data_IF_328213160762
#
_entry.id   IF_328213160762
#
_cell.length_a   1.000
_cell.length_b   1.000
_cell.length_c   1.000
_cell.angle_alpha   90.00
_cell.angle_beta   90.00
_cell.angle_gamma   90.00
#
_symmetry.space_group_name_H-M   'P 1'
#
loop_
_entity.id
_entity.type
_entity.pdbx_description
1 polymer ?
#
# COMPACT_ATOMS: atom_id res chain seq x y z
N UNK A 1 10.56 4.17 -14.97
CA UNK A 1 11.74 3.43 -14.71
C UNK A 1 10.78 1.73 -14.86
N UNK A 2 10.93 0.45 -14.68
CA UNK A 2 11.25 -0.50 -14.68
C UNK A 2 10.27 -1.35 -13.75
N UNK A 3 10.00 -1.03 -12.69
CA UNK A 3 8.88 -0.77 -11.56
C UNK A 3 7.32 -1.92 -12.06
N UNK A 4 6.68 -1.00 -12.64
CA UNK A 4 5.87 -1.85 -13.45
C UNK A 4 5.91 -3.23 -14.11
N UNK A 5 7.04 -3.40 -15.29
CA UNK A 5 7.51 -4.31 -16.03
C UNK A 5 7.43 -5.58 -14.88
N UNK A 6 8.99 -5.30 -14.05
CA UNK A 6 9.22 -5.94 -12.99
C UNK A 6 7.85 -6.69 -12.28
N UNK A 7 6.69 -5.56 -11.48
CA UNK A 7 5.77 -6.19 -11.03
C UNK A 7 4.50 -7.47 -11.95
N UNK A 8 4.76 -7.04 -13.26
CA UNK A 8 4.05 -8.02 -14.35
C UNK A 8 4.69 -9.13 -14.32
N UNK A 9 5.99 -9.19 -14.36
CA UNK A 9 6.82 -10.78 -14.97
C UNK A 9 6.81 -11.40 -13.07
N UNK A 10 6.68 -10.85 -12.11
CA UNK A 10 7.04 -11.71 -10.71
C UNK A 10 6.21 -11.99 -9.81
N UNK A 11 4.51 -11.09 -10.20
CA UNK A 11 3.54 -11.30 -9.49
C UNK A 11 3.00 -12.91 -9.47
N UNK A 12 2.43 -12.96 -8.43
CA UNK A 12 2.19 -14.99 -8.68
C UNK A 12 3.23 -15.95 -8.91
N UNK A 13 5.08 -15.28 -8.89
CA UNK A 13 5.97 -16.23 -8.80
C UNK A 13 6.57 -15.74 -7.43
N UNK A 14 6.96 -14.81 -7.25
CA UNK A 14 7.37 -14.52 -5.72
C UNK A 14 6.11 -13.26 -5.51
N UNK A 15 5.85 -13.20 -3.72
CA UNK A 15 5.48 -12.76 -3.09
C UNK A 15 6.39 -10.80 -3.47
N UNK A 16 5.36 -9.86 -3.01
CA UNK A 16 5.89 -8.78 -3.73
C UNK A 16 5.45 -7.67 -2.60
N UNK A 17 6.20 -6.69 -1.89
CA UNK A 17 5.59 -5.65 -1.37
C UNK A 17 5.96 -4.45 -1.99
N UNK A 18 5.11 -3.31 -2.18
CA UNK A 18 4.70 -2.22 -2.81
C UNK A 18 4.92 -0.98 -1.63
N UNK A 19 6.03 -0.29 -1.92
CA UNK A 19 6.11 0.87 -0.74
C UNK A 19 6.14 2.08 -1.62
N UNK A 20 5.17 2.87 -1.42
CA UNK A 20 4.83 4.46 -1.76
C UNK A 20 5.01 3.92 -3.71
N UNK A 21 5.44 4.64 -4.34
CA UNK A 21 5.42 4.39 -5.84
C UNK A 21 5.38 2.77 -6.32
N UNK A 22 5.84 2.19 -5.20
CA UNK A 22 5.35 0.90 -5.65
C UNK A 22 4.55 0.18 -5.65
N UNK A 23 3.78 0.43 -4.42
CA UNK A 23 2.09 0.60 -4.19
C UNK A 23 0.99 1.23 -5.45
N UNK A 24 1.72 2.32 -6.13
CA UNK A 24 1.13 3.03 -7.28
C UNK A 24 1.22 2.02 -8.59
N UNK A 25 2.45 1.47 -8.74
CA UNK A 25 2.62 0.44 -9.59
C UNK A 25 2.00 -0.22 -9.28
N UNK A 26 1.71 -1.27 -8.14
CA UNK A 26 0.38 -2.38 -7.87
C UNK A 26 -1.12 -1.80 -8.59
N UNK A 27 -1.00 -0.79 -8.19
CA UNK A 27 -2.42 -0.07 -8.86
C UNK A 27 -2.54 0.16 -10.52
N UNK A 28 -1.61 0.69 -11.14
CA UNK A 28 -1.71 0.59 -12.26
C UNK A 28 -1.55 -0.52 -12.77
N UNK A 29 -0.88 -1.48 -12.76
CA UNK A 29 0.11 -2.57 -13.47
C UNK A 29 -1.62 -3.48 -13.29
N UNK A 30 -2.39 -3.48 -12.63
CA UNK A 30 -3.63 -4.69 -12.55
C UNK A 30 -4.63 -3.35 -12.92
N UNK A 31 -4.69 -2.17 -13.48
CA UNK A 31 -5.59 -1.26 -13.78
C UNK A 31 -5.89 -0.19 -13.44
N UNK A 32 -5.96 0.28 -12.62
CA UNK A 32 -6.08 0.92 -11.14
C UNK A 32 -5.67 2.08 -12.09
N UNK A 33 -6.25 3.58 -12.64
CA UNK A 33 -5.15 5.02 -12.16
C UNK A 33 -4.41 5.55 -11.37
N UNK A 34 -3.27 5.86 -11.52
CA UNK A 34 -2.84 6.31 -10.76
C UNK A 34 -2.83 8.34 -10.96
N UNK A 35 -3.68 9.16 -10.19
CA UNK A 35 -3.82 10.81 -10.05
C UNK A 35 -3.08 11.29 -9.30
N UNK A 36 -3.31 12.61 -9.51
CA UNK A 36 -2.71 13.67 -8.82
C UNK A 36 -3.77 13.44 -7.25
N UNK A 37 -3.44 13.87 -6.32
CA UNK A 37 -4.00 13.46 -5.03
C UNK A 37 -4.75 15.25 -5.05
N UNK A 38 -5.67 15.50 -4.42
CA UNK A 38 -6.08 17.20 -3.94
C UNK A 38 -5.09 17.38 -3.14
N UNK A 39 -4.63 16.77 -2.23
CA UNK A 39 -3.66 17.29 -1.08
C UNK A 39 -2.72 16.88 -1.26
N UNK A 40 -1.52 17.66 -1.15
CA UNK A 40 0.01 17.49 -1.23
C UNK A 40 0.26 17.26 -0.13
N UNK A 41 0.86 16.06 -0.01
CA UNK A 41 1.51 15.55 1.49
C UNK A 41 2.64 15.27 1.72
N UNK A 42 3.76 16.10 2.35
CA UNK A 42 4.90 16.50 2.20
C UNK A 42 5.69 16.08 3.84
N UNK A 43 6.24 15.19 4.24
CA UNK A 43 6.96 14.97 5.76
C UNK A 43 5.59 15.38 6.47
N UNK A 44 4.53 14.63 6.32
CA UNK A 44 3.70 14.80 7.64
C UNK A 44 2.94 13.29 7.77
N UNK A 45 2.27 13.17 9.53
CA UNK A 45 2.36 12.36 9.28
C UNK A 45 0.42 12.06 9.11
N UNK A 46 -0.40 10.88 8.64
CA UNK A 46 -1.44 11.11 8.78
C UNK A 46 -1.65 9.51 9.48
N UNK A 47 -3.22 9.75 10.14
CA UNK A 47 -3.94 8.59 11.07
C UNK A 47 -4.21 7.54 9.71
N UNK A 48 -3.86 6.34 9.64
CA UNK A 48 -3.73 5.07 8.62
C UNK A 48 -5.32 4.25 9.20
N UNK A 49 -6.44 4.49 9.02
CA UNK A 49 -7.58 3.62 9.57
C UNK A 49 -7.36 1.81 8.23
N UNK A 50 -7.69 1.13 9.05
CA UNK A 50 -7.55 -0.30 8.63
C UNK A 50 -8.24 -1.59 9.42
N UNK A 51 -8.82 -2.77 8.92
CA UNK A 51 -9.19 -3.46 9.55
C UNK A 51 -8.20 -4.74 9.97
N UNK A 52 -7.08 -4.42 9.57
CA UNK A 52 -6.00 -5.29 10.21
C UNK A 52 -5.67 -6.23 9.38
N UNK A 53 -6.45 -6.25 7.84
CA UNK A 53 -5.55 -7.18 6.82
C UNK A 53 -4.25 -6.96 5.99
N UNK A 54 -3.96 -8.35 5.82
CA UNK A 54 -2.83 -8.01 5.04
C UNK A 54 -1.70 -8.18 5.77
N UNK A 55 -0.57 -7.07 5.75
CA UNK A 55 0.62 -6.41 6.37
C UNK A 55 0.28 -5.57 7.75
N UNK A 56 -1.06 -5.51 7.54
CA UNK A 56 -1.75 -4.79 8.85
C UNK A 56 -1.96 -5.42 9.85
N UNK A 57 -2.03 -6.54 9.94
CA UNK A 57 -2.42 -7.38 11.34
C UNK A 57 -1.99 -7.60 12.45
N UNK A 58 -2.70 -7.49 13.36
CA UNK A 58 -2.47 -6.73 14.78
C UNK A 58 -2.24 -5.74 15.14
N UNK A 59 -2.36 -4.54 14.07
CA UNK A 59 -1.74 -3.01 14.15
C UNK A 59 -2.80 -2.47 14.65
N UNK A 60 -2.90 -1.46 15.89
CA UNK A 60 -3.68 -0.58 16.05
C UNK A 60 -4.43 0.24 14.93
N UNK A 61 -5.89 0.53 15.05
CA UNK A 61 -6.05 1.44 14.04
C UNK A 61 -7.25 2.36 14.83
N UNK A 62 -6.99 3.47 14.40
CA UNK A 62 -5.57 4.14 13.38
C UNK A 62 -3.92 4.10 14.00
N UNK A 63 -3.26 4.51 13.32
CA UNK A 63 -2.20 4.25 13.83
C UNK A 63 -1.23 5.84 12.88
N UNK A 64 -0.83 6.18 13.36
CA UNK A 64 0.11 7.36 12.37
C UNK A 64 1.56 6.84 11.70
N UNK A 65 1.20 7.13 10.65
CA UNK A 65 1.94 6.84 9.15
C UNK A 65 2.95 8.17 8.89
N UNK A 66 3.91 8.22 8.54
CA UNK A 66 4.42 9.36 7.17
C UNK A 66 4.10 9.13 5.49
N UNK A 67 3.78 10.58 5.11
CA UNK A 67 3.54 10.42 3.83
C UNK A 67 4.42 11.55 3.05
N UNK A 68 4.58 11.27 2.05
CA UNK A 68 4.94 12.23 0.89
C UNK A 68 5.34 12.10 -0.59
N UNK A 69 3.89 11.82 -0.69
CA UNK A 69 2.91 11.59 -2.02
C UNK A 69 2.66 12.55 -2.55
N UNK A 70 2.34 12.62 -4.06
CA UNK A 70 1.58 13.80 -4.80
C UNK A 70 0.72 12.88 -5.79
N UNK A 71 0.77 12.10 -5.38
CA UNK A 71 0.04 10.58 -6.45
C UNK A 71 -0.74 9.89 -5.31
N UNK A 72 -1.70 9.66 -5.86
CA UNK A 72 -2.46 8.11 -5.44
C UNK A 72 -3.34 7.56 -6.32
N UNK A 73 -4.04 6.21 -5.93
CA UNK A 73 -4.45 5.24 -6.70
C UNK A 73 -6.14 5.62 -6.63
N UNK A 74 -6.29 5.97 -7.77
CA UNK A 74 -7.74 6.55 -7.71
C UNK A 74 -8.91 5.03 -7.23
N UNK A 75 -9.67 5.74 -6.37
CA UNK A 75 -10.74 4.42 -5.77
C UNK A 75 -11.76 4.09 -6.85
N UNK A 76 -13.01 5.21 -7.54
CA UNK A 76 -13.72 4.75 -8.59
C UNK A 76 -13.19 3.89 -9.67
N UNK A 77 -11.36 4.08 -9.78
CA UNK A 77 -11.06 3.08 -11.18
C UNK A 77 -10.60 1.81 -10.50
N UNK A 78 -10.47 1.43 -9.49
CA UNK A 78 -10.13 -0.04 -8.45
C UNK A 78 -10.20 -1.06 -9.21
N UNK A 79 -9.65 -1.48 -9.53
CA UNK A 79 -9.87 -3.21 -10.27
C UNK A 79 -10.39 -3.83 -9.16
N UNK A 80 -11.71 -5.13 -9.93
CA UNK A 80 -12.13 -6.12 -8.75
C UNK A 80 -10.92 -6.95 -8.35
N UNK A 81 -9.73 -6.95 -8.71
CA UNK A 81 -8.71 -8.08 -8.51
C UNK A 81 -8.06 -7.26 -7.02
N UNK A 82 -8.29 -6.14 -6.90
CA UNK A 82 -7.24 -5.59 -5.70
C UNK A 82 -8.72 -5.24 -4.37
N UNK A 83 -8.23 -5.17 -3.36
CA UNK A 83 -8.72 -5.05 -2.19
C UNK A 83 -7.78 -3.98 -1.41
N UNK A 84 -8.92 -2.88 -0.38
CA UNK A 84 -8.44 -1.50 -0.21
C UNK A 84 -7.92 -2.21 1.59
N UNK A 85 -7.23 -2.02 1.78
CA UNK A 85 -6.76 -2.87 2.88
C UNK A 85 -6.62 -1.68 4.31
N UNK A 86 -6.52 -0.35 3.93
CA UNK A 86 -6.57 0.97 4.51
C UNK A 86 -6.52 2.04 3.82
N UNK A 87 -7.03 3.50 4.46
CA UNK A 87 -7.03 4.44 3.92
C UNK A 87 -6.94 5.59 5.23
N UNK A 88 -7.46 7.10 4.80
CA UNK A 88 -6.95 7.60 5.28
C UNK A 88 -8.91 8.26 5.28
N UNK A 89 -9.28 9.29 6.76
CA UNK A 89 -10.60 9.76 6.69
C UNK A 89 -11.68 10.52 5.54
N UNK A 90 -10.62 11.38 4.83
CA UNK A 90 -10.94 11.53 3.75
C UNK A 90 -11.00 10.17 2.08
N UNK A 91 -10.61 9.13 2.65
CA UNK A 91 -11.25 8.07 1.73
C UNK A 91 -9.72 8.13 0.56
N UNK A 92 -8.41 8.65 0.81
CA UNK A 92 -8.03 8.16 0.01
C UNK A 92 -7.29 6.59 0.30
N UNK A 93 -6.77 5.70 -0.43
CA UNK A 93 -6.30 4.48 -0.46
C UNK A 93 -4.61 4.62 -0.06
N UNK A 94 -4.36 3.80 0.94
CA UNK A 94 -3.50 3.76 1.79
C UNK A 94 -3.11 1.94 2.20
N UNK A 95 -3.47 1.45 1.87
CA UNK A 95 -3.45 -0.15 1.35
C UNK A 95 -4.09 -0.39 0.58
N UNK A 96 -3.16 -1.86 -0.42
CA UNK A 96 -3.67 -2.34 -1.19
C UNK A 96 -3.08 -3.98 -1.10
N UNK A 97 -3.98 -5.05 -1.24
CA UNK A 97 -3.86 -6.72 -1.29
C UNK A 97 -4.45 -6.54 -2.78
N UNK A 98 -3.64 -7.95 -3.57
CA UNK A 98 -4.18 -8.62 -4.42
C UNK A 98 -5.39 -10.04 -3.74
N UNK A 99 -6.24 -9.79 -4.17
CA UNK A 99 -7.49 -11.03 -3.54
C UNK A 99 -6.68 -12.37 -4.41
N UNK A 100 -5.93 -12.64 -4.57
CA UNK A 100 -5.34 -14.35 -5.24
C UNK A 100 -3.61 -14.72 -5.25
N UNK A 101 -3.12 -12.95 -5.23
CA UNK A 101 -1.59 -13.48 -5.21
C UNK A 101 -1.28 -12.45 -4.45
N UNK A 102 0.25 -13.01 -3.85
CA UNK A 102 0.81 -12.23 -2.68
C UNK A 102 1.26 -11.23 -3.07
N UNK A 103 0.40 -10.30 -3.19
CA UNK A 103 1.04 -9.29 -3.81
C UNK A 103 0.47 -7.99 -2.77
N UNK A 104 0.82 -7.27 -1.88
CA UNK A 104 0.80 -6.09 -0.75
C UNK A 104 1.00 -4.99 -1.27
N UNK A 105 1.02 -3.53 -0.60
CA UNK A 105 1.27 -2.32 -0.96
C UNK A 105 0.77 -1.41 -0.26
N UNK A 106 1.56 -0.75 0.16
CA UNK A 106 1.30 0.74 1.09
C UNK A 106 1.72 2.03 1.00
N UNK A 107 0.74 3.23 0.40
CA UNK A 107 1.04 4.16 0.50
C UNK A 107 2.13 5.08 1.06
N UNK A 108 1.89 5.00 2.54
CA UNK A 108 2.87 5.07 3.46
C UNK A 108 3.93 4.79 2.99
N UNK A 109 5.22 5.56 4.15
CA UNK A 109 6.69 4.81 4.37
C UNK A 109 6.93 3.98 5.82
N UNK A 110 6.43 2.97 5.61
CA UNK A 110 6.97 1.81 6.73
C UNK A 110 8.83 1.94 7.56
N UNK A 111 9.53 1.94 6.52
CA UNK A 111 10.74 2.02 6.45
C UNK A 111 11.37 3.19 7.40
N UNK A 112 10.52 4.58 7.52
CA UNK A 112 10.67 5.62 8.32
C UNK A 112 10.15 5.62 9.28
N UNK A 113 11.48 6.09 10.50
CA UNK A 113 11.66 6.40 12.16
C UNK A 113 9.88 6.74 12.21
N UNK A 114 9.50 7.95 11.65
CA UNK A 114 8.12 8.49 11.82
C UNK A 114 6.80 8.00 11.94
N UNK A 115 6.95 6.76 11.46
CA UNK A 115 6.12 5.57 10.91
C UNK A 115 5.78 4.51 12.24
N UNK A 116 4.50 4.82 13.21
CA UNK A 116 4.46 3.46 14.12
C UNK A 116 4.37 2.00 13.20
N UNK A 117 4.56 1.21 14.38
CA UNK A 117 4.75 0.14 13.71
C UNK A 117 5.33 -0.53 12.20
N UNK A 118 6.40 0.31 11.76
CA UNK A 118 7.06 0.05 10.61
C UNK A 118 7.90 -1.61 10.29
N UNK A 119 8.58 -1.94 11.65
CA UNK A 119 8.88 -3.51 11.65
C UNK A 119 8.09 -4.51 11.67
N UNK A 120 6.72 -3.97 12.48
CA UNK A 120 5.94 -5.34 12.60
C UNK A 120 4.58 -5.15 11.01
N UNK A 121 4.97 -4.02 10.01
CA UNK A 121 4.44 -4.19 8.89
C UNK A 121 4.94 -5.12 8.13
N UNK A 122 6.59 -4.79 8.40
CA UNK A 122 7.58 -5.51 7.60
C UNK A 122 7.55 -7.36 8.08
N UNK A 123 7.42 -7.67 9.87
CA UNK A 123 7.08 -8.71 9.72
C UNK A 123 6.09 -9.96 9.25
N UNK A 124 5.04 -9.02 9.88
CA UNK A 124 3.48 -9.59 8.44
C UNK A 124 3.89 -9.88 6.80
N UNK A 125 4.70 -8.72 6.61
CA UNK A 125 4.87 -9.23 4.77
C UNK A 125 5.46 -10.53 5.13
N UNK A 126 6.56 -10.65 6.01
CA UNK A 126 7.82 -11.71 5.94
C UNK A 126 6.56 -12.89 6.39
N UNK A 127 5.92 -13.04 7.31
CA UNK A 127 5.28 -14.08 7.66
C UNK A 127 4.13 -14.69 6.18
N UNK A 128 3.53 -13.58 5.61
CA UNK A 128 3.02 -14.23 4.73
C UNK A 128 3.76 -14.62 3.14
N UNK A 129 5.21 -14.24 3.49
CA UNK A 129 5.81 -15.48 2.12
C UNK A 129 6.18 -16.52 2.48
N UNK A 130 5.40 -17.27 4.13
CA UNK A 130 6.34 -18.10 4.32
C UNK A 130 5.29 -19.57 4.23
N UNK A 131 3.95 -18.28 3.94
CA UNK A 131 2.60 -19.84 3.49
C UNK A 131 2.61 -19.81 2.29
#
# INVERSE_FOLDING_TARGET
GISCAVLRTFAGRVPIFGVCLGHQCIGEVFGGKVVRADRLMHGKTSPILHQGASVLKGLPSPFDAIRYHSLLVERPSLPACLDVTAETAEGEIMGLAHRSLPVHGVQFHPESILTQHGKQILQNFLDLCRT
#
